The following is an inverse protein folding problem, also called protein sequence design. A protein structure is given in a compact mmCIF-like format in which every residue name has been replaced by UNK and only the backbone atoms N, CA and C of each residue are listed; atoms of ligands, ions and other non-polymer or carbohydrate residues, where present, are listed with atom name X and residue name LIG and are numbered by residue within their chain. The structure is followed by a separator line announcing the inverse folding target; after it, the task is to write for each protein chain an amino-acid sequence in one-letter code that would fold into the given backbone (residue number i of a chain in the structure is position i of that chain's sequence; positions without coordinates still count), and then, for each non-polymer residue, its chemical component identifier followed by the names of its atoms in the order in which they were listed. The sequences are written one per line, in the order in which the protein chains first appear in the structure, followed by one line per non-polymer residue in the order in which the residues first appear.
data_IF_660226021927
#
_entry.id   IF_660226021927
#
_cell.length_a   1.000
_cell.length_b   1.000
_cell.length_c   1.000
_cell.angle_alpha   90.00
_cell.angle_beta   90.00
_cell.angle_gamma   90.00
#
_symmetry.space_group_name_H-M   'P 1'
#
loop_
_entity.id
_entity.type
_entity.pdbx_description
1 polymer ?
#
# COMPACT_ATOMS: atom_id res chain seq x y z
N UNK A 1 2.24 17.29 24.25
CA UNK A 1 0.30 17.12 22.89
C UNK A 1 1.09 17.27 21.28
N UNK A 2 1.84 18.11 21.04
CA UNK A 2 2.26 18.23 19.48
C UNK A 2 2.74 17.54 19.10
N UNK A 3 3.98 16.51 19.71
CA UNK A 3 4.33 15.70 19.27
C UNK A 3 4.03 14.28 19.61
N UNK A 4 3.28 13.94 20.08
CA UNK A 4 2.46 13.06 20.38
C UNK A 4 1.61 12.35 19.71
N UNK A 5 1.06 13.65 18.94
CA UNK A 5 -0.34 13.36 17.92
C UNK A 5 0.48 13.42 16.92
N UNK A 6 1.20 13.87 16.43
CA UNK A 6 2.15 13.84 15.38
C UNK A 6 2.77 12.21 15.16
N UNK A 7 3.11 11.62 15.64
CA UNK A 7 4.01 10.10 16.17
C UNK A 7 2.40 9.59 15.56
N UNK A 8 1.25 9.10 16.47
CA UNK A 8 0.25 8.56 16.26
C UNK A 8 -0.73 8.56 14.84
N UNK A 9 -0.58 9.39 14.07
CA UNK A 9 -0.90 9.84 12.68
C UNK A 9 0.06 9.33 12.01
N UNK A 10 1.19 9.39 12.25
CA UNK A 10 2.12 8.77 11.05
C UNK A 10 2.39 8.00 11.94
N UNK A 11 1.98 6.51 12.85
CA UNK A 11 1.27 5.11 13.07
C UNK A 11 0.47 4.89 12.48
N UNK A 12 -0.27 5.57 12.79
CA UNK A 12 -2.46 5.20 11.33
C UNK A 12 -1.49 5.07 9.72
N UNK A 13 -0.20 5.42 9.56
CA UNK A 13 -0.17 5.27 8.33
C UNK A 13 -0.25 7.00 7.13
N UNK A 14 -0.85 8.15 8.20
CA UNK A 14 -0.84 9.04 7.27
C UNK A 14 0.16 10.04 6.95
N UNK A 15 0.26 10.41 5.34
CA UNK A 15 1.02 10.98 5.16
C UNK A 15 2.06 12.17 5.48
N UNK A 16 3.35 11.97 5.85
CA UNK A 16 3.96 12.85 6.49
C UNK A 16 3.78 14.08 5.69
N UNK A 17 3.44 15.17 4.54
CA UNK A 17 3.18 16.06 4.42
C UNK A 17 1.92 16.82 4.40
N UNK A 18 0.68 16.01 4.82
CA UNK A 18 -0.07 15.59 5.11
C UNK A 18 -0.65 15.94 7.14
N UNK A 19 0.70 15.73 7.52
CA UNK A 19 0.67 16.05 9.28
C UNK A 19 1.32 17.51 9.18
N UNK A 20 2.17 17.74 8.09
CA UNK A 20 3.41 19.25 7.84
C UNK A 20 2.41 19.89 8.12
N UNK A 21 1.08 20.38 7.30
CA UNK A 21 0.33 20.80 7.16
C UNK A 21 -1.02 21.11 8.40
N UNK A 22 -1.40 20.21 8.55
CA UNK A 22 -1.96 20.13 9.82
C UNK A 22 -1.29 20.50 11.33
N UNK A 23 0.01 21.01 11.38
CA UNK A 23 0.49 21.35 12.47
C UNK A 23 0.96 22.91 12.25
N UNK A 24 1.04 23.39 10.74
CA UNK A 24 0.92 24.78 10.08
C UNK A 24 2.79 24.79 9.96
N UNK A 25 3.20 23.64 9.95
CA UNK A 25 5.17 23.64 9.94
C UNK A 25 5.44 24.25 8.77
N UNK A 26 6.21 25.61 9.00
CA UNK A 26 6.74 26.30 7.44
C UNK A 26 8.07 25.45 6.84
N UNK A 27 8.54 24.21 7.76
CA UNK A 27 9.61 23.77 7.18
C UNK A 27 9.28 22.21 7.06
N UNK A 28 9.24 21.39 6.34
CA UNK A 28 9.17 19.98 6.50
C UNK A 28 10.33 19.17 7.49
N UNK A 29 11.81 19.90 7.67
CA UNK A 29 12.57 19.15 8.78
C UNK A 29 11.85 19.19 9.71
N UNK A 30 11.36 20.06 10.74
CA UNK A 30 10.70 19.86 11.72
C UNK A 30 9.64 19.41 11.85
N UNK A 31 8.98 18.58 11.06
CA UNK A 31 8.36 17.54 10.68
C UNK A 31 8.67 16.17 10.55
N UNK A 32 10.13 16.11 9.70
CA UNK A 32 11.03 14.74 9.28
C UNK A 32 11.34 14.22 11.07
N UNK A 33 11.21 14.87 11.99
CA UNK A 33 11.54 14.64 13.41
C UNK A 33 10.56 12.99 13.44
N UNK A 34 9.43 12.97 13.30
CA UNK A 34 8.29 12.07 13.49
C UNK A 34 8.65 10.98 12.97
N UNK A 35 9.32 11.04 11.71
CA UNK A 35 9.92 9.49 10.78
C UNK A 35 11.36 8.68 11.66
N UNK A 36 11.45 8.84 12.59
CA UNK A 36 12.60 8.19 13.26
C UNK A 36 12.12 7.20 14.30
N UNK A 37 10.59 7.71 14.50
CA UNK A 37 9.72 6.79 15.85
C UNK A 37 9.14 5.73 15.67
N UNK A 38 9.14 5.39 14.19
CA UNK A 38 8.65 4.24 13.59
C UNK A 38 8.77 3.59 12.10
N UNK A 39 10.11 2.57 12.71
CA UNK A 39 10.80 1.95 10.97
C UNK A 39 10.02 1.28 10.42
N UNK A 40 8.55 0.91 11.27
CA UNK A 40 7.71 -0.24 10.07
C UNK A 40 7.23 0.22 9.43
N UNK A 41 6.64 1.49 8.91
CA UNK A 41 6.65 2.26 7.96
C UNK A 41 7.24 1.87 6.75
N UNK A 42 8.57 1.22 7.10
CA UNK A 42 9.39 1.42 5.28
C UNK A 42 9.03 -0.36 5.21
N UNK A 43 8.33 -0.71 6.34
CA UNK A 43 8.40 -2.34 5.83
C UNK A 43 6.87 -2.61 4.70
N UNK A 44 5.66 -2.04 5.20
CA UNK A 44 4.63 -1.52 4.57
C UNK A 44 4.32 -1.14 2.90
N UNK A 45 5.44 -0.95 2.37
CA UNK A 45 5.48 -0.52 1.40
C UNK A 45 5.99 -1.89 0.60
N UNK A 46 4.75 -2.34 -0.18
CA UNK A 46 5.14 -3.42 -1.68
C UNK A 46 6.10 -3.02 -2.52
N UNK A 47 6.63 -3.78 -3.11
CA UNK A 47 8.10 -3.75 -3.86
C UNK A 47 6.91 -2.88 -4.78
N UNK A 48 7.57 -2.30 -5.83
CA UNK A 48 6.84 -2.00 -7.09
C UNK A 48 7.01 -3.39 -8.18
N UNK A 49 7.77 -4.31 -8.00
CA UNK A 49 8.18 -5.57 -8.52
C UNK A 49 6.87 -7.02 -8.31
N UNK A 50 6.20 -6.27 -7.25
CA UNK A 50 5.25 -7.57 -6.40
C UNK A 50 3.67 -7.00 -7.05
N UNK A 51 4.01 -5.57 -7.32
CA UNK A 51 2.47 -5.01 -7.78
C UNK A 51 2.61 -5.83 -9.37
N UNK A 52 3.40 -5.73 -9.75
CA UNK A 52 2.66 -6.68 -11.55
C UNK A 52 3.17 -8.04 -11.19
N UNK A 53 3.58 -9.23 -9.97
CA UNK A 53 3.45 -10.01 -10.16
C UNK A 53 2.12 -10.57 -9.45
N UNK A 54 1.24 -9.97 -10.22
CA UNK A 54 -0.10 -10.70 -9.00
C UNK A 54 -0.64 -11.45 -10.58
N UNK A 55 -0.75 -12.76 -11.17
CA UNK A 55 -1.78 -13.73 -11.86
C UNK A 55 -2.66 -13.73 -10.93
N UNK A 56 -3.64 -13.03 -10.40
CA UNK A 56 -4.81 -13.87 -10.47
C UNK A 56 -5.72 -13.65 -11.26
N UNK A 57 -5.59 -14.48 -12.23
CA UNK A 57 -6.45 -15.15 -13.22
C UNK A 57 -6.81 -16.22 -12.82
N UNK A 58 -7.62 -16.73 -11.59
CA UNK A 58 -8.24 -17.64 -11.65
C UNK A 58 -9.72 -17.60 -12.73
N UNK A 59 -9.67 -17.49 -13.62
CA UNK A 59 -10.58 -17.66 -14.75
C UNK A 59 -10.96 -19.32 -15.18
N UNK A 60 -11.37 -20.09 -14.14
CA UNK A 60 -12.21 -20.88 -14.77
C UNK A 60 -12.34 -22.98 -14.23
N UNK A 61 -12.24 -22.62 -12.81
CA UNK A 61 -12.80 -23.93 -12.43
C UNK A 61 -14.59 -23.79 -13.18
N UNK A 62 -14.82 -24.10 -14.05
CA UNK A 62 -16.01 -24.07 -14.25
C UNK A 62 -15.82 -25.70 -15.13
N UNK A 63 -16.67 -26.69 -14.15
CA UNK A 63 -17.16 -27.81 -14.74
C UNK A 63 -18.48 -27.27 -16.13
N UNK A 64 -18.34 -28.24 -17.14
CA UNK A 64 -18.98 -27.94 -18.15
C UNK A 64 -19.05 -27.64 -19.10
N UNK A 65 -18.76 -27.30 -20.80
CA UNK A 65 -19.63 -27.34 -22.05
C UNK A 65 -19.47 -27.26 -22.99
N UNK A 66 -18.39 -27.03 -23.48
CA UNK A 66 -17.87 -26.87 -25.11
C UNK A 66 -16.79 -27.93 -25.49
N UNK A 67 -17.60 -29.38 -25.33
CA UNK A 67 -16.68 -30.87 -25.89
C UNK A 67 -16.71 -30.16 -27.56
N UNK A 68 -16.02 -29.86 -28.55
CA UNK A 68 -15.80 -30.06 -30.02
C UNK A 68 -15.15 -31.51 -29.97
N UNK A 69 -16.62 -32.52 -30.32
CA UNK A 69 -16.28 -33.75 -31.24
C UNK A 69 -15.41 -33.12 -32.95
N UNK A 70 -14.97 -33.75 -32.81
CA UNK A 70 -14.30 -33.93 -34.16
C UNK A 70 -14.80 -34.70 -34.44
N UNK A 71 -15.74 -34.73 -35.28
CA UNK A 71 -16.18 -35.99 -36.03
C UNK A 71 -15.76 -36.46 -37.96
N UNK A 72 -14.70 -36.90 -37.22
CA UNK A 72 -13.85 -37.55 -38.31
C UNK A 72 -14.64 -38.30 -39.09
N UNK A 73 -14.98 -38.05 -40.51
CA UNK A 73 -15.49 -38.67 -42.00
C UNK A 73 -14.56 -39.30 -42.37
#
# INVERSE_FOLDING_TARGET
MRHSFATHLLEDGYNILYIQKLLGHNAINSTLIYLHVNPNYLLQIPSPIEKFHSPKFDIFETDSQYGLELEIK
#
